data_IF_576181386036
#
_entry.id   IF_576181386036
#
_cell.length_a   1.000
_cell.length_b   1.000
_cell.length_c   1.000
_cell.angle_alpha   90.00
_cell.angle_beta   90.00
_cell.angle_gamma   90.00
#
_symmetry.space_group_name_H-M   'P 1'
#
loop_
_entity.id
_entity.type
_entity.pdbx_description
1 polymer ?
#
# COMPACT_ATOMS: atom_id res chain seq x y z
N UNK A 1 19.33 -3.71 -2.95
CA UNK A 1 17.99 -4.04 -2.56
C UNK A 1 17.05 -3.61 -3.78
N UNK A 2 16.00 -4.59 -4.45
CA UNK A 2 15.08 -4.01 -5.51
C UNK A 2 13.88 -3.67 -5.01
N UNK A 3 13.03 -2.70 -5.49
CA UNK A 3 11.96 -2.21 -5.14
C UNK A 3 10.55 -2.41 -6.23
N UNK A 4 10.00 -3.27 -6.20
CA UNK A 4 9.18 -2.94 -6.90
C UNK A 4 7.12 -2.15 -6.34
N UNK A 5 7.35 -0.99 -6.85
CA UNK A 5 6.53 -0.03 -6.93
C UNK A 5 5.39 -0.04 -7.85
N UNK A 6 4.15 -0.55 -7.26
CA UNK A 6 2.73 -0.30 -8.57
C UNK A 6 1.56 0.40 -7.47
N UNK A 7 0.36 0.63 -8.34
CA UNK A 7 -0.71 1.16 -7.56
C UNK A 7 -1.53 0.92 -9.27
N UNK A 8 -2.87 1.33 -8.37
CA UNK A 8 -4.04 1.54 -9.49
C UNK A 8 -4.52 0.10 -10.43
N UNK A 9 -4.35 -0.88 -9.48
CA UNK A 9 -5.22 -1.98 -9.70
C UNK A 9 -6.04 -1.61 -10.78
N UNK A 10 -7.25 -1.39 -9.74
CA UNK A 10 -8.29 -1.00 -10.08
C UNK A 10 -8.82 -2.21 -10.13
N UNK A 11 -9.25 -3.50 -9.27
CA UNK A 11 -9.65 -4.94 -9.37
C UNK A 11 -9.35 -5.63 -10.94
N UNK A 12 -8.24 -5.35 -11.38
CA UNK A 12 -7.60 -6.34 -12.34
C UNK A 12 -6.28 -7.00 -11.91
N UNK A 13 -7.26 -8.44 -11.63
CA UNK A 13 -6.40 -9.11 -11.26
C UNK A 13 -4.99 -9.38 -12.67
N UNK A 14 -5.35 -9.17 -13.85
CA UNK A 14 -4.25 -8.82 -15.10
C UNK A 14 -2.91 -8.26 -14.48
N UNK A 15 -3.33 -6.88 -14.67
CA UNK A 15 -2.35 -5.98 -13.92
C UNK A 15 -1.59 -6.75 -12.77
N UNK A 16 -2.18 -7.15 -11.61
CA UNK A 16 -1.70 -7.80 -10.70
C UNK A 16 -0.62 -9.15 -11.16
N UNK A 17 -1.08 -9.70 -11.94
CA UNK A 17 -0.31 -10.89 -12.27
C UNK A 17 0.53 -10.47 -13.07
N UNK A 18 1.17 -9.17 -13.98
CA UNK A 18 2.07 -8.73 -14.82
C UNK A 18 2.66 -7.85 -13.65
N UNK A 19 2.47 -7.61 -12.69
CA UNK A 19 3.40 -6.85 -11.80
C UNK A 19 4.00 -7.96 -11.04
N UNK A 20 3.59 -9.48 -10.53
CA UNK A 20 3.64 -9.95 -9.72
C UNK A 20 5.34 -11.00 -11.07
N UNK A 21 4.72 -10.68 -12.48
CA UNK A 21 5.85 -11.31 -13.55
C UNK A 21 6.77 -10.54 -13.64
N UNK A 22 6.79 -8.94 -13.31
CA UNK A 22 7.47 -7.90 -13.71
C UNK A 22 8.52 -8.41 -12.12
N UNK A 23 8.43 -8.80 -11.17
CA UNK A 23 8.34 -8.39 -9.66
C UNK A 23 9.67 -9.56 -9.61
N UNK A 24 9.61 -10.98 -10.56
CA UNK A 24 10.15 -11.81 -10.56
C UNK A 24 11.19 -11.55 -11.40
N UNK A 25 10.93 -10.66 -12.85
CA UNK A 25 11.97 -11.05 -13.75
C UNK A 25 13.28 -9.90 -13.10
N UNK A 26 12.73 -8.66 -12.09
CA UNK A 26 13.42 -7.95 -12.00
C UNK A 26 14.78 -8.49 -10.63
N UNK A 27 13.86 -9.46 -10.15
CA UNK A 27 14.66 -10.38 -8.74
C UNK A 27 14.08 -9.02 -7.40
N UNK A 28 13.15 -8.85 -7.81
CA UNK A 28 12.49 -7.83 -6.53
C UNK A 28 12.96 -8.24 -5.43
N UNK A 29 13.18 -7.49 -4.68
CA UNK A 29 13.21 -7.77 -2.97
C UNK A 29 12.07 -7.58 -2.28
N UNK A 30 11.26 -7.03 -2.40
CA UNK A 30 10.13 -6.51 -1.99
C UNK A 30 9.15 -5.80 -2.95
N UNK A 31 7.75 -5.96 -3.34
CA UNK A 31 6.82 -5.58 -3.75
C UNK A 31 5.93 -4.33 -2.90
N UNK A 32 5.52 -3.47 -3.03
CA UNK A 32 4.98 -1.65 -2.91
C UNK A 32 3.94 -1.57 -3.34
N UNK A 33 2.64 -1.44 -2.58
CA UNK A 33 1.30 -1.16 -3.21
C UNK A 33 0.75 0.05 -3.24
N UNK A 34 0.82 1.17 -3.82
CA UNK A 34 0.67 2.35 -3.47
C UNK A 34 -1.01 2.59 -3.63
N UNK A 35 -1.93 1.81 -3.16
CA UNK A 35 -3.32 1.84 -2.84
C UNK A 35 -4.00 1.71 -4.33
N UNK A 36 -5.71 1.70 -4.51
CA UNK A 36 -6.20 1.49 -5.49
C UNK A 36 -6.40 0.36 -5.71
N UNK A 37 -6.35 -0.88 -5.03
CA UNK A 37 -6.42 -1.93 -5.00
C UNK A 37 -7.41 -2.72 -6.20
N UNK A 38 -8.97 -2.30 -5.57
CA UNK A 38 -9.86 -2.64 -5.95
C UNK A 38 -10.71 -1.06 -6.44
N UNK A 39 -11.64 -1.03 -7.51
CA UNK A 39 -12.64 0.04 -7.72
C UNK A 39 -13.60 -0.41 -7.16
N UNK A 40 -13.84 0.35 -6.13
CA UNK A 40 -15.02 0.29 -4.94
C UNK A 40 -15.56 -0.85 -4.59
N UNK A 41 -14.71 -1.96 -4.61
CA UNK A 41 -15.01 -3.45 -4.27
C UNK A 41 -15.16 -3.93 -2.62
N UNK A 42 -14.72 -5.14 -2.70
CA UNK A 42 -14.87 -5.54 -1.16
C UNK A 42 -13.58 -5.65 -0.51
N UNK A 43 -13.75 -6.66 0.57
CA UNK A 43 -12.09 -6.65 0.96
C UNK A 43 -11.79 -8.26 0.15
N UNK A 44 -12.80 -9.13 0.19
CA UNK A 44 -12.50 -10.65 -0.56
C UNK A 44 -11.81 -9.85 -2.15
N UNK A 45 -12.46 -9.38 -2.54
CA UNK A 45 -12.27 -8.72 -3.91
C UNK A 45 -10.51 -8.04 -3.94
N UNK A 46 -10.17 -7.39 -3.05
CA UNK A 46 -9.10 -7.00 -2.77
C UNK A 46 -8.16 -7.78 -2.76
N UNK A 47 -8.31 -9.04 -1.52
CA UNK A 47 -7.84 -10.55 -1.49
C UNK A 47 -7.37 -10.94 -2.91
N UNK A 48 -8.38 -11.09 -3.83
CA UNK A 48 -7.85 -12.00 -4.97
C UNK A 48 -7.45 -11.25 -5.81
N UNK A 49 -7.23 -10.11 -5.72
CA UNK A 49 -6.03 -8.95 -6.70
C UNK A 49 -4.99 -8.81 -6.20
N UNK A 50 -4.55 -9.21 -4.81
CA UNK A 50 -3.33 -9.45 -4.32
C UNK A 50 -2.76 -10.64 -4.56
N UNK A 51 -3.50 -12.03 -4.35
CA UNK A 51 -3.11 -12.67 -4.54
C UNK A 51 -2.03 -13.41 -5.33
N UNK A 52 -1.72 -12.73 -6.59
CA UNK A 52 -0.40 -13.45 -7.76
C UNK A 52 1.01 -12.55 -7.19
N UNK A 53 0.96 -11.70 -6.05
CA UNK A 53 1.83 -11.36 -5.35
C UNK A 53 2.35 -11.77 -4.19
N UNK A 54 1.29 -12.51 -3.37
CA UNK A 54 1.63 -13.55 -2.40
C UNK A 54 2.36 -14.79 -2.72
N UNK A 55 2.04 -15.23 -4.42
CA UNK A 55 2.91 -16.22 -4.65
C UNK A 55 4.43 -15.96 -4.89
N UNK A 56 4.77 -14.92 -5.06
CA UNK A 56 6.56 -14.40 -5.16
C UNK A 56 7.21 -14.78 -3.62
N UNK A 57 6.13 -15.18 -2.76
CA UNK A 57 6.90 -15.31 -1.05
C UNK A 57 8.00 -14.71 -0.88
N UNK A 58 8.13 -13.26 -1.15
CA UNK A 58 8.64 -12.04 -0.64
C UNK A 58 7.94 -11.08 0.21
N UNK A 59 8.47 -10.14 1.04
CA UNK A 59 7.46 -8.80 1.26
C UNK A 59 6.34 -7.94 0.24
N UNK A 60 5.09 -8.02 0.76
CA UNK A 60 4.23 -7.46 -0.34
C UNK A 60 3.68 -6.11 0.96
N UNK A 61 4.19 -4.82 0.68
CA UNK A 61 3.95 -4.13 1.53
C UNK A 61 2.50 -3.49 0.60
N UNK A 62 1.48 -2.79 1.31
CA UNK A 62 0.27 -2.25 0.94
C UNK A 62 0.09 -1.00 1.62
N UNK A 63 -0.91 0.09 0.94
CA UNK A 63 -1.75 1.28 1.72
C UNK A 63 -3.04 1.07 0.95
N UNK A 64 -3.99 1.16 1.22
CA UNK A 64 -5.15 1.53 1.02
C UNK A 64 -5.24 3.15 -0.01
N UNK A 65 -5.86 2.86 -1.32
CA UNK A 65 -6.23 4.00 -1.95
C UNK A 65 -7.68 4.55 -1.33
N UNK A 66 -8.18 5.42 -2.50
CA UNK A 66 -9.12 6.01 -1.97
C UNK A 66 -10.67 5.38 -2.77
N UNK A 67 -10.52 4.09 -3.76
CA UNK A 67 -11.49 3.11 -4.44
C UNK A 67 -11.39 2.00 -3.72
N UNK A 68 -10.58 1.93 -2.41
CA UNK A 68 -10.51 0.49 -1.57
C UNK A 68 -11.52 0.68 -0.43
N UNK A 69 -12.11 -0.51 -0.04
CA UNK A 69 -13.32 -0.18 1.45
C UNK A 69 -12.05 -0.32 2.45
N UNK A 70 -12.63 0.96 3.63
CA UNK A 70 -11.71 1.45 4.61
C UNK A 70 -11.53 0.51 5.90
N UNK A 71 -12.39 -0.61 5.45
CA UNK A 71 -12.05 -2.35 6.47
C UNK A 71 -10.47 -2.39 5.94
N UNK A 72 -9.93 -2.25 5.01
CA UNK A 72 -9.03 -3.02 3.92
C UNK A 72 -7.61 -1.90 5.01
N UNK A 73 -8.03 -0.93 5.99
CA UNK A 73 -6.91 -1.08 6.70
C UNK A 73 -6.17 -1.47 7.82
N UNK A 74 -7.41 -2.26 8.71
CA UNK A 74 -7.74 -3.34 9.62
C UNK A 74 -7.64 -4.45 9.31
N UNK A 75 -7.45 -4.60 8.28
CA UNK A 75 -7.71 -5.90 7.41
C UNK A 75 -6.09 -7.04 7.14
N UNK A 76 -5.73 -8.22 8.42
CA UNK A 76 -5.05 -8.93 7.92
C UNK A 76 -5.14 -9.97 6.73
N UNK A 77 -4.06 -9.73 5.78
CA UNK A 77 -4.21 -10.74 4.58
C UNK A 77 -2.97 -11.24 4.31
N UNK A 78 -2.75 -12.98 4.31
CA UNK A 78 -1.78 -13.61 4.57
C UNK A 78 -1.02 -13.65 3.32
N UNK A 79 0.80 -12.94 4.18
CA UNK A 79 1.65 -12.77 3.30
C UNK A 79 1.56 -11.34 2.62
N UNK A 80 0.51 -10.55 2.76
CA UNK A 80 0.55 -8.98 2.79
C UNK A 80 0.06 -8.14 3.51
N UNK A 81 0.99 -6.91 3.65
CA UNK A 81 1.00 -6.43 5.17
C UNK A 81 0.58 -4.64 4.87
N UNK A 82 -0.85 -4.68 5.19
CA UNK A 82 -0.86 -2.92 5.28
C UNK A 82 -0.03 -2.36 6.39
N UNK A 83 0.47 -1.21 5.86
CA UNK A 83 1.44 -0.22 6.53
C UNK A 83 0.93 0.81 6.79
N UNK A 84 -0.42 1.59 6.47
CA UNK A 84 -1.01 2.21 7.16
C UNK A 84 -0.28 3.04 8.46
N UNK A 85 0.09 4.05 8.81
CA UNK A 85 0.14 4.09 10.18
C UNK A 85 1.35 3.18 11.00
N UNK A 86 1.71 2.89 10.29
CA UNK A 86 2.97 1.36 10.87
C UNK A 86 4.27 1.32 10.04
N UNK A 87 5.36 0.97 10.43
CA UNK A 87 6.63 1.28 10.02
C UNK A 87 6.62 -0.15 9.95
N UNK A 88 7.34 -0.92 8.72
CA UNK A 88 8.17 -1.90 7.99
C UNK A 88 9.28 -1.82 7.93
N UNK A 89 10.38 -2.81 8.39
CA UNK A 89 11.23 -2.91 8.12
C UNK A 89 12.05 -4.31 6.96
N UNK A 90 12.91 -4.06 6.44
CA UNK A 90 13.29 -4.89 5.25
C UNK A 90 14.79 -4.28 4.78
N UNK A 91 15.44 -5.63 5.63
CA UNK A 91 17.12 -5.26 5.13
C UNK A 91 17.35 -3.80 6.16
N UNK A 92 17.77 -2.77 5.64
CA UNK A 92 18.35 -1.76 6.25
C UNK A 92 17.23 -0.51 5.43
N UNK A 93 16.00 -0.71 5.40
CA UNK A 93 15.34 -0.48 4.71
C UNK A 93 14.09 -0.41 5.54
N UNK A 94 13.53 1.02 6.14
CA UNK A 94 12.34 1.70 6.67
C UNK A 94 11.14 1.39 6.09
N UNK A 95 9.69 1.20 5.95
CA UNK A 95 8.92 1.40 4.89
C UNK A 95 8.29 2.15 5.85
N UNK A 96 7.02 3.43 5.99
CA UNK A 96 5.84 4.03 6.79
C UNK A 96 4.98 4.24 5.41
N UNK A 97 3.79 3.98 6.01
CA UNK A 97 2.40 3.96 4.85
C UNK A 97 1.64 5.05 5.34
N UNK A 98 1.19 6.00 4.24
CA UNK A 98 -0.45 6.74 4.53
C UNK A 98 -1.24 6.50 3.10
N UNK A 99 -2.23 5.84 3.33
CA UNK A 99 -3.36 5.04 2.56
C UNK A 99 -4.00 6.50 2.23
N UNK A 100 -5.10 6.11 1.45
CA UNK A 100 -6.60 7.11 1.06
C UNK A 100 -5.74 9.04 0.24
N UNK A 101 -7.13 9.49 0.08
CA UNK A 101 -7.08 10.85 -0.22
C UNK A 101 -7.38 11.86 0.93
N UNK A 102 -6.56 12.98 0.54
CA UNK A 102 -7.63 14.50 1.18
C UNK A 102 -9.18 14.46 0.68
N UNK A 103 -9.95 14.83 1.67
CA UNK A 103 -11.03 14.77 1.20
C UNK A 103 -11.59 15.52 0.35
N UNK A 104 -12.21 15.05 -1.01
CA UNK A 104 -12.83 15.58 -1.80
C UNK A 104 -14.60 15.59 -1.78
N UNK A 105 -14.62 17.07 -1.74
CA UNK A 105 -16.26 17.20 -1.61
C UNK A 105 -16.99 17.41 -2.63
N UNK A 106 -16.35 17.43 -3.79
CA UNK A 106 -17.40 17.34 -5.33
C UNK A 106 -16.89 15.79 -5.87
N UNK A 107 -16.33 15.09 -5.59
CA UNK A 107 -16.69 13.69 -5.71
C UNK A 107 -15.84 12.91 -4.87
N UNK A 108 -16.82 12.65 -3.58
CA UNK A 108 -16.16 11.73 -2.67
C UNK A 108 -16.07 10.24 -2.93
N UNK A 109 -15.07 9.50 -2.02
CA UNK A 109 -14.31 8.55 -2.57
C UNK A 109 -14.76 7.75 -1.09
N UNK A 110 -14.56 6.04 -0.80
CA UNK A 110 -15.05 5.31 -0.07
C UNK A 110 -14.11 5.69 1.08
N UNK A 111 -12.87 5.62 0.98
CA UNK A 111 -11.81 6.12 1.61
C UNK A 111 -11.29 7.55 1.41
N UNK A 112 -11.59 8.50 2.82
CA UNK A 112 -11.15 9.84 2.74
C UNK A 112 -10.55 10.45 3.52
N UNK A 113 -9.82 10.93 4.02
CA UNK A 113 -9.17 11.35 5.34
C UNK A 113 -8.90 12.92 5.29
N UNK A 114 -8.90 13.59 6.50
CA UNK A 114 -7.73 14.79 6.30
C UNK A 114 -6.42 14.85 6.29
N UNK A 115 -6.02 15.90 5.63
CA UNK A 115 -4.63 16.04 6.12
C UNK A 115 -3.99 15.98 7.29
N UNK A 116 -4.60 15.97 8.72
CA UNK A 116 -4.31 15.90 9.81
C UNK A 116 -4.23 14.16 10.01
N UNK A 117 -4.86 13.29 9.49
CA UNK A 117 -4.93 12.07 9.83
C UNK A 117 -3.98 11.45 8.77
N UNK A 118 -3.85 12.12 7.59
CA UNK A 118 -2.33 11.44 6.64
C UNK A 118 -1.29 11.77 7.96
N UNK A 119 -1.13 13.25 8.08
CA UNK A 119 0.16 13.66 8.71
C UNK A 119 -0.03 12.37 9.97
N UNK A 120 -0.63 12.25 10.58
CA UNK A 120 -0.82 11.40 12.09
C UNK A 120 -0.26 9.76 11.48
N UNK A 121 -0.74 9.71 10.52
CA UNK A 121 -0.55 8.03 10.16
C UNK A 121 0.92 7.87 10.06
N UNK A 122 1.69 8.77 8.96
CA UNK A 122 2.92 8.57 8.66
C UNK A 122 4.06 9.54 9.97
N UNK A 123 3.28 9.99 11.19
CA UNK A 123 3.96 9.74 12.27
C UNK A 123 4.11 9.23 13.03
N UNK A 124 2.72 8.50 13.07
CA UNK A 124 2.77 7.37 13.58
C UNK A 124 3.70 5.80 13.44
N UNK A 125 3.79 6.09 11.93
CA UNK A 125 4.71 4.73 11.63
C UNK A 125 5.80 5.21 11.50
N UNK A 126 6.71 6.61 11.51
CA UNK A 126 7.80 6.72 11.89
C UNK A 126 8.17 6.95 13.07
N UNK A 127 7.28 6.74 13.85
CA UNK A 127 7.80 6.39 15.44
C UNK A 127 7.33 5.33 15.83
N UNK A 128 7.52 4.41 15.16
CA UNK A 128 7.74 2.83 14.84
C UNK A 128 8.83 2.53 14.64
N UNK A 129 9.43 3.12 13.63
CA UNK A 129 10.67 2.72 13.59
C UNK A 129 11.92 2.50 14.51
N UNK A 130 12.75 1.40 14.35
CA UNK A 130 13.92 1.03 15.35
C UNK A 130 15.11 1.74 14.54
N UNK A 131 15.03 2.10 13.29
CA UNK A 131 16.43 3.00 12.69
C UNK A 131 16.00 3.62 11.62
N UNK A 132 16.02 4.74 11.62
CA UNK A 132 14.77 5.97 10.64
C UNK A 132 15.83 6.38 9.79
N UNK A 133 17.51 5.91 9.74
CA UNK A 133 18.14 6.51 9.10
C UNK A 133 17.74 6.16 7.53
N UNK A 134 16.87 5.35 6.82
CA UNK A 134 16.84 5.23 5.49
C UNK A 134 15.16 5.17 6.14
N UNK A 135 14.19 5.74 5.15
CA UNK A 135 12.88 5.88 5.27
C UNK A 135 12.42 6.03 3.73
N UNK A 136 11.40 4.90 3.25
CA UNK A 136 10.92 5.04 2.72
C UNK A 136 9.26 5.31 2.68
N UNK A 137 8.98 6.81 2.06
CA UNK A 137 7.02 6.91 2.07
C UNK A 137 6.88 6.18 1.54
N UNK A 138 5.58 5.62 1.71
CA UNK A 138 4.69 4.67 1.10
C UNK A 138 2.99 5.61 0.78
N UNK A 139 2.65 6.58 -0.20
CA UNK A 139 1.23 7.34 -0.33
C UNK A 139 0.75 6.91 -1.51
N UNK A 140 -0.48 6.95 -1.20
CA UNK A 140 -1.69 6.61 -2.42
C UNK A 140 -1.85 7.84 -2.97
N UNK A 141 -1.48 9.20 -1.91
CA UNK A 141 -2.17 10.81 -2.39
C UNK A 141 -0.45 10.97 -2.95
N UNK A 142 -0.40 11.88 -3.70
CA UNK A 142 1.05 12.60 -4.45
C UNK A 142 1.31 13.66 -2.91
N UNK A 143 2.66 13.73 -2.68
CA UNK A 143 2.51 15.02 -1.86
C UNK A 143 1.88 16.14 -2.55
N UNK A 144 1.40 17.10 -1.71
CA UNK A 144 1.37 18.69 -2.16
C UNK A 144 2.50 19.33 -2.24
N UNK A 145 2.65 20.40 -3.27
CA UNK A 145 3.54 21.18 -3.91
C UNK A 145 3.64 22.39 -3.01
#
# INVERSE_FOLDING_TARGET
MKILATADFHGSLEASKRAALKAKNIDASVVVVCGDITHFGSIDHAEKVLLPLTALKLPVLYVPGNCDPPSLIEREIEDVQCIHGKCQTIGNLSFIGAGSIPVDRVHPSPLEVSDEEIFAALTQGLRQCKSPRSVIVVAHSPPLN
#
